data_IF_630921325340
#
_entry.id   IF_630921325340
#
_cell.length_a   1.000
_cell.length_b   1.000
_cell.length_c   1.000
_cell.angle_alpha   90.00
_cell.angle_beta   90.00
_cell.angle_gamma   90.00
#
_symmetry.space_group_name_H-M   'P 1'
#
loop_
_entity.id
_entity.type
_entity.pdbx_description
1 polymer ?
#
# COMPACT_ATOMS: atom_id res chain seq x y z
N UNK A 1 -4.29 14.23 -2.38
CA UNK A 1 -4.54 12.84 -2.60
C UNK A 1 -3.69 11.64 -3.17
N UNK A 2 -3.02 11.29 -3.08
CA UNK A 2 -1.94 10.59 -4.08
C UNK A 2 -2.52 9.26 -4.23
N UNK A 3 -2.11 9.27 -5.91
CA UNK A 3 -3.22 7.92 -6.17
C UNK A 3 -1.83 7.16 -7.37
N UNK A 4 -2.14 5.82 -6.75
CA UNK A 4 -0.96 5.33 -7.08
C UNK A 4 -1.91 3.47 -7.73
N UNK A 5 -1.30 2.89 -8.91
CA UNK A 5 -1.56 1.72 -9.28
C UNK A 5 -1.04 0.72 -8.29
N UNK A 6 -1.82 -0.23 -8.17
CA UNK A 6 -1.24 -1.38 -7.61
C UNK A 6 -1.71 -2.67 -8.38
N UNK A 7 -0.90 -3.81 -8.23
CA UNK A 7 -1.55 -5.10 -8.96
C UNK A 7 -1.41 -6.20 -7.31
N UNK A 8 -2.70 -6.15 -6.85
CA UNK A 8 -3.16 -6.82 -5.79
C UNK A 8 -2.17 -8.61 -5.73
N UNK A 9 -1.42 -8.98 -4.75
CA UNK A 9 -0.50 -10.16 -5.08
C UNK A 9 -1.30 -11.01 -5.02
N UNK A 10 -2.65 -11.15 -4.33
CA UNK A 10 -3.85 -12.24 -3.78
C UNK A 10 -4.31 -12.53 -4.99
N UNK A 11 -5.29 -12.10 -5.93
CA UNK A 11 -5.96 -12.20 -7.13
C UNK A 11 -5.43 -11.76 -8.28
N UNK A 12 -4.80 -10.98 -8.05
CA UNK A 12 -4.06 -10.34 -9.38
C UNK A 12 -4.71 -8.87 -10.01
N UNK A 13 -5.92 -8.61 -9.64
CA UNK A 13 -6.47 -7.28 -10.40
C UNK A 13 -5.94 -6.46 -9.56
N UNK A 14 -5.79 -5.31 -10.42
CA UNK A 14 -5.31 -4.21 -10.53
C UNK A 14 -6.01 -3.23 -9.63
N UNK A 15 -5.74 -2.07 -8.86
CA UNK A 15 -6.34 -1.34 -7.86
C UNK A 15 -5.62 0.14 -7.82
N UNK A 16 -6.41 0.86 -7.64
CA UNK A 16 -6.32 2.37 -7.75
C UNK A 16 -6.38 2.64 -6.21
N UNK A 17 -5.07 2.87 -5.66
CA UNK A 17 -4.76 3.26 -4.06
C UNK A 17 -4.60 4.43 -3.92
N UNK A 18 -5.89 5.45 -3.14
CA UNK A 18 -5.85 6.78 -2.69
C UNK A 18 -5.69 7.05 -1.49
N UNK A 19 -4.14 7.02 -1.71
CA UNK A 19 -3.23 7.36 -0.58
C UNK A 19 -3.29 9.16 0.43
N UNK A 20 -3.97 9.04 1.25
CA UNK A 20 -4.11 10.23 1.91
C UNK A 20 -2.90 10.89 2.63
N UNK A 21 -2.63 12.33 2.37
CA UNK A 21 -1.20 13.13 2.63
C UNK A 21 -1.11 12.31 4.09
N UNK A 22 -2.13 13.11 4.96
CA UNK A 22 -1.66 12.65 6.24
C UNK A 22 -1.34 11.26 6.67
N UNK A 23 -1.04 10.02 5.48
CA UNK A 23 -1.06 8.71 5.89
C UNK A 23 0.74 9.18 6.10
N UNK A 24 1.38 9.91 5.01
CA UNK A 24 2.85 10.29 4.28
C UNK A 24 3.09 11.29 6.00
N UNK A 25 2.24 12.06 6.12
CA UNK A 25 2.80 13.40 7.00
C UNK A 25 3.14 12.42 8.73
N UNK A 26 2.29 11.65 9.17
CA UNK A 26 1.89 10.30 10.37
C UNK A 26 3.30 9.69 10.26
N UNK A 27 3.87 9.15 9.40
CA UNK A 27 5.01 8.32 8.93
C UNK A 27 6.17 8.80 9.71
N UNK A 28 6.82 8.06 10.94
CA UNK A 28 8.06 8.12 11.59
C UNK A 28 9.29 7.56 10.72
N UNK A 29 8.91 7.09 9.95
CA UNK A 29 9.94 6.12 9.33
C UNK A 29 9.91 5.68 7.61
N UNK A 30 10.26 5.47 7.10
CA UNK A 30 10.39 5.05 5.39
C UNK A 30 11.29 3.80 4.95
N UNK A 31 10.90 2.93 4.15
CA UNK A 31 9.65 2.88 3.71
C UNK A 31 8.62 2.56 4.99
N UNK A 32 7.13 3.32 4.95
CA UNK A 32 5.99 2.83 5.90
C UNK A 32 4.89 2.12 5.55
N UNK A 33 4.61 1.03 6.10
CA UNK A 33 4.29 -0.22 5.42
C UNK A 33 2.23 0.43 5.99
N UNK A 34 1.25 0.34 4.61
CA UNK A 34 0.06 0.17 4.61
C UNK A 34 -0.51 -0.81 4.33
N UNK A 35 -1.29 -0.82 5.12
CA UNK A 35 -2.49 -2.19 4.70
C UNK A 35 -3.58 -1.94 3.87
N UNK A 36 -3.45 -2.26 2.89
CA UNK A 36 -4.81 -2.51 1.52
C UNK A 36 -5.41 -2.93 2.33
N UNK A 37 -7.13 -2.58 2.28
CA UNK A 37 -8.24 -3.70 1.73
C UNK A 37 -8.85 -3.54 0.38
N UNK A 38 -8.46 -4.92 -0.39
CA UNK A 38 -9.10 -5.00 -1.50
C UNK A 38 -9.82 -6.24 -1.62
N UNK A 39 -11.52 -5.54 -2.11
CA UNK A 39 -12.60 -6.02 -2.42
C UNK A 39 -12.95 -7.01 -0.72
N UNK A 40 -12.65 -9.02 -0.71
CA UNK A 40 -12.83 -9.65 0.56
C UNK A 40 -11.38 -9.84 1.47
N UNK A 41 -10.01 -8.53 0.60
CA UNK A 41 -8.92 -9.52 1.15
C UNK A 41 -8.33 -8.49 1.48
N UNK A 42 -6.78 -8.72 2.04
CA UNK A 42 -5.89 -7.46 2.36
C UNK A 42 -4.37 -7.99 1.40
N UNK A 43 -4.35 -6.70 1.39
CA UNK A 43 -2.24 -6.81 1.15
C UNK A 43 -1.85 -5.21 1.92
N UNK A 44 -0.57 -5.56 2.05
CA UNK A 44 0.31 -4.87 2.12
C UNK A 44 1.50 -4.30 1.06
N UNK A 45 1.18 -2.75 1.57
CA UNK A 45 2.41 -1.93 0.32
C UNK A 45 3.40 -1.43 1.21
N UNK A 46 4.62 -1.10 1.13
CA UNK A 46 5.40 -0.37 1.47
C UNK A 46 5.08 1.47 0.52
N UNK A 47 5.29 2.59 1.20
CA UNK A 47 5.43 3.82 0.69
C UNK A 47 6.84 4.54 1.55
N UNK A 48 7.14 5.63 -0.15
CA UNK A 48 8.19 6.46 0.60
C UNK A 48 8.23 7.79 0.86
N UNK A 49 8.41 8.75 1.14
CA UNK A 49 8.26 9.77 1.39
C UNK A 49 7.64 10.56 0.36
N UNK A 50 7.56 10.30 -0.34
CA UNK A 50 6.63 10.55 -2.21
C UNK A 50 5.15 9.81 -2.45
N UNK A 51 4.73 9.17 -1.32
CA UNK A 51 3.74 8.25 -1.53
C UNK A 51 3.86 7.08 -2.59
N UNK A 52 5.36 7.19 -2.90
CA UNK A 52 5.58 5.98 -4.19
C UNK A 52 5.51 4.65 -3.62
N UNK A 53 4.71 3.18 -4.26
CA UNK A 53 4.83 2.15 -4.09
C UNK A 53 6.16 1.77 -4.17
N UNK A 54 6.78 1.06 -3.28
CA UNK A 54 8.01 0.58 -3.36
C UNK A 54 8.10 -0.69 -3.19
N UNK A 55 7.47 -1.21 -3.12
CA UNK A 55 7.22 -2.83 -2.94
C UNK A 55 5.67 -3.32 -2.50
N UNK A 56 5.05 -4.63 -2.77
CA UNK A 56 3.87 -5.22 -2.36
C UNK A 56 3.73 -6.36 -1.91
N UNK A 57 3.60 -6.76 -0.58
CA UNK A 57 3.64 -7.82 0.26
C UNK A 57 2.37 -8.35 0.10
N UNK A 58 2.74 -9.75 0.02
CA UNK A 58 1.44 -10.34 -0.09
C UNK A 58 0.99 -11.03 1.98
N UNK A 59 -0.14 -10.86 2.47
CA UNK A 59 -0.26 -11.24 3.62
C UNK A 59 0.33 -11.87 4.29
N UNK A 60 0.93 -12.87 3.73
CA UNK A 60 1.15 -14.36 4.55
C UNK A 60 2.89 -13.96 4.72
N UNK A 61 3.49 -13.23 3.85
CA UNK A 61 4.70 -12.51 4.24
C UNK A 61 4.86 -11.56 5.52
N UNK A 62 3.67 -10.91 5.97
CA UNK A 62 3.56 -10.37 6.69
C UNK A 62 2.97 -10.50 8.28
N UNK A 63 2.04 -11.16 8.11
CA UNK A 63 1.19 -12.40 9.80
C UNK A 63 1.75 -13.47 9.79
#
# INVERSE_FOLDING_TARGET
MFERYAKCPVCKKRTVLRVPPDVIEKATRFPFTVKVKHEDHYFYINLDSQAWITDILHPELVE
#
